data_IF_346643221232
#
_entry.id   IF_346643221232
#
_cell.length_a   1.000
_cell.length_b   1.000
_cell.length_c   1.000
_cell.angle_alpha   90.00
_cell.angle_beta   90.00
_cell.angle_gamma   90.00
#
_symmetry.space_group_name_H-M   'P 1'
#
loop_
_entity.id
_entity.type
_entity.pdbx_description
1 polymer ?
#
# COMPACT_ATOMS: atom_id res chain seq x y z
N UNK A 1 -12.62 -21.92 -10.84
CA UNK A 1 -13.26 -21.00 -9.66
C UNK A 1 -12.96 -19.98 -10.38
N UNK A 2 -13.43 -19.02 -10.36
CA UNK A 2 -13.18 -17.74 -10.83
C UNK A 2 -13.07 -16.77 -9.34
N UNK A 3 -11.96 -15.92 -9.34
CA UNK A 3 -11.69 -15.28 -8.41
C UNK A 3 -11.68 -13.74 -8.74
N UNK A 4 -12.13 -12.92 -7.47
CA UNK A 4 -12.75 -11.93 -7.63
C UNK A 4 -11.97 -10.67 -7.66
N UNK A 5 -10.66 -10.83 -7.61
CA UNK A 5 -9.56 -9.81 -7.83
C UNK A 5 -8.46 -10.23 -8.58
N UNK A 6 -7.95 -9.77 -9.05
CA UNK A 6 -6.54 -9.83 -10.13
C UNK A 6 -5.38 -10.07 -9.22
N UNK A 7 -5.15 -9.53 -8.69
CA UNK A 7 -4.38 -9.50 -7.35
C UNK A 7 -4.13 -9.43 -6.17
N UNK A 8 -4.28 -10.68 -4.93
CA UNK A 8 -3.75 -10.49 -3.50
C UNK A 8 -2.45 -10.29 -3.20
N UNK A 9 -2.73 -9.06 -2.57
CA UNK A 9 -1.37 -8.46 -1.67
C UNK A 9 -1.37 -8.71 -0.17
N UNK A 10 -0.42 -9.19 0.26
CA UNK A 10 -0.45 -10.08 1.41
C UNK A 10 0.70 -8.99 2.14
N UNK A 11 0.46 -8.55 3.36
CA UNK A 11 0.56 -7.38 4.24
C UNK A 11 0.27 -6.25 4.17
N UNK A 12 -0.71 -5.64 5.02
CA UNK A 12 -0.79 -4.24 4.93
C UNK A 12 -0.28 -2.84 5.61
N UNK A 13 1.82 -3.64 5.73
CA UNK A 13 2.65 -2.36 5.79
C UNK A 13 2.59 -1.26 4.63
N UNK A 14 3.59 -0.60 4.55
CA UNK A 14 4.04 0.50 3.58
C UNK A 14 4.28 0.02 2.57
N UNK A 15 4.88 -1.15 2.38
CA UNK A 15 5.09 -1.81 0.70
C UNK A 15 3.71 -2.11 0.30
N UNK A 16 3.02 -2.89 1.12
CA UNK A 16 1.69 -3.37 0.48
C UNK A 16 0.89 -2.33 0.08
N UNK A 17 0.54 -1.14 0.92
CA UNK A 17 -0.44 -0.14 0.80
C UNK A 17 0.13 0.70 0.10
N UNK A 18 1.59 1.30 -0.30
CA UNK A 18 1.90 1.67 -1.64
C UNK A 18 1.60 0.72 -2.97
N UNK A 19 2.10 -0.29 -3.24
CA UNK A 19 1.72 -1.77 -4.09
C UNK A 19 -0.09 -1.12 -4.55
N UNK A 20 -0.64 -1.57 -3.71
CA UNK A 20 -2.07 -1.54 -3.94
C UNK A 20 -2.76 -0.18 -4.41
N UNK A 21 -1.89 0.97 -3.61
CA UNK A 21 -2.67 1.96 -4.75
C UNK A 21 -1.80 1.94 -5.72
N UNK A 22 -1.09 2.42 -6.53
CA UNK A 22 -0.30 1.68 -7.67
C UNK A 22 -0.87 1.25 -8.46
N UNK A 23 -1.40 -0.09 -7.75
CA UNK A 23 -2.37 -0.92 -8.98
C UNK A 23 -3.73 -0.50 -9.35
N UNK A 24 -3.89 0.47 -7.85
CA UNK A 24 -5.75 1.05 -8.24
C UNK A 24 -5.10 1.67 -9.43
N UNK A 25 -4.41 2.84 -9.08
CA UNK A 25 -4.21 4.25 -10.27
C UNK A 25 -4.23 3.82 -11.61
N UNK A 26 -3.61 1.93 -11.89
CA UNK A 26 -3.40 1.16 -12.82
C UNK A 26 -4.86 0.36 -13.28
N UNK A 27 -5.91 1.16 -12.67
CA UNK A 27 -6.97 -0.25 -12.68
C UNK A 27 -7.02 -1.35 -12.78
N UNK A 28 -5.75 -2.11 -11.52
CA UNK A 28 -5.60 -3.59 -11.77
C UNK A 28 -6.50 -3.88 -10.14
N UNK A 29 -7.51 -4.67 -10.36
CA UNK A 29 -8.43 -5.11 -9.04
C UNK A 29 -7.42 -5.30 -8.09
N UNK A 30 -6.98 -5.10 -7.19
CA UNK A 30 -6.29 -6.06 -6.07
C UNK A 30 -7.02 -5.56 -5.00
N UNK A 31 -6.92 -6.81 -4.05
CA UNK A 31 -7.28 -7.30 -2.35
C UNK A 31 -5.99 -6.91 -1.88
N UNK A 32 -5.85 -6.61 -0.39
CA UNK A 32 -5.06 -6.79 0.54
C UNK A 32 -5.62 -7.49 1.97
N UNK A 33 -4.90 -8.51 2.21
CA UNK A 33 -4.84 -9.13 3.55
C UNK A 33 -4.28 -8.81 4.22
N UNK A 34 -4.21 -8.74 5.44
CA UNK A 34 -3.11 -8.43 6.92
C UNK A 34 -3.81 -9.27 8.06
N UNK A 35 -2.72 -9.89 8.67
CA UNK A 35 -2.82 -10.60 10.01
C UNK A 35 -3.92 -9.87 11.29
N UNK A 36 -3.02 -8.98 11.01
CA UNK A 36 -3.64 -7.57 11.82
C UNK A 36 -4.45 -7.09 11.36
N UNK A 37 -5.32 -6.62 12.72
CA UNK A 37 -7.33 -6.64 13.30
C UNK A 37 -7.15 -5.17 12.40
N UNK A 38 -5.96 -4.28 12.51
CA UNK A 38 -6.07 -2.76 12.29
C UNK A 38 -4.64 -2.11 11.92
N UNK A 39 -4.27 -0.89 11.88
CA UNK A 39 -3.20 -0.53 11.64
C UNK A 39 -2.31 -0.32 12.87
N UNK A 40 -1.11 -0.53 12.76
CA UNK A 40 -0.25 -0.37 14.27
C UNK A 40 -0.25 0.71 14.40
N UNK A 41 -0.45 1.26 15.88
CA UNK A 41 -0.21 2.51 16.74
C UNK A 41 1.17 2.71 17.28
N UNK A 42 1.75 1.91 17.02
CA UNK A 42 3.97 1.88 16.91
C UNK A 42 4.37 2.39 15.92
N UNK A 43 5.37 3.58 16.24
CA UNK A 43 6.13 3.55 14.89
C UNK A 43 7.41 2.96 15.03
N UNK A 44 7.74 2.17 13.69
CA UNK A 44 8.92 1.38 13.66
C UNK A 44 10.15 2.44 12.71
N UNK A 45 9.01 3.70 11.98
CA UNK A 45 9.81 4.25 10.74
C UNK A 45 10.44 5.40 11.75
N UNK A 46 11.37 6.19 11.75
CA UNK A 46 12.13 7.56 12.05
C UNK A 46 11.71 8.58 11.06
N UNK A 47 11.61 8.35 9.53
CA UNK A 47 11.60 9.26 8.48
C UNK A 47 11.37 8.47 7.15
N UNK A 48 10.80 9.46 6.69
CA UNK A 48 10.77 8.86 5.14
C UNK A 48 12.21 9.70 4.28
N UNK A 49 12.41 9.10 3.32
CA UNK A 49 14.08 9.68 2.51
C UNK A 49 12.94 10.88 1.33
N UNK A 50 14.15 11.74 1.14
CA UNK A 50 13.42 12.59 0.28
C UNK A 50 13.36 12.02 -0.78
N UNK A 51 13.89 11.49 -1.19
CA UNK A 51 12.64 10.59 -2.75
C UNK A 51 11.72 9.98 -2.47
N UNK A 52 11.10 9.51 -1.21
CA UNK A 52 10.38 9.08 -1.34
C UNK A 52 9.37 9.85 -0.93
N UNK A 53 9.73 11.37 -0.57
CA UNK A 53 8.55 12.52 -0.44
C UNK A 53 8.07 12.72 -2.21
N UNK A 54 9.25 12.80 -2.94
CA UNK A 54 8.74 12.94 -4.06
C UNK A 54 7.41 12.62 -4.50
N UNK A 55 7.72 11.00 -4.56
CA UNK A 55 7.30 9.86 -4.97
C UNK A 55 5.47 10.63 -4.39
N UNK A 56 5.47 10.57 -3.06
CA UNK A 56 4.29 11.04 -2.31
C UNK A 56 3.84 12.07 -3.11
N UNK A 57 4.82 13.01 -3.32
CA UNK A 57 4.11 14.52 -3.91
C UNK A 57 3.11 14.07 -5.29
N UNK A 58 4.31 13.11 -6.09
CA UNK A 58 3.84 12.62 -7.80
C UNK A 58 2.16 12.06 -7.39
N UNK A 59 2.13 11.22 -5.80
CA UNK A 59 0.44 10.91 -5.47
C UNK A 59 -0.09 11.41 -5.30
N UNK A 60 0.05 12.51 -4.76
CA UNK A 60 -1.01 13.88 -4.25
C UNK A 60 -1.42 13.37 -2.68
N UNK A 61 0.15 12.71 -1.78
CA UNK A 61 -0.36 12.38 -0.53
C UNK A 61 0.21 13.69 0.20
N UNK A 62 1.39 14.39 -0.08
CA UNK A 62 1.34 15.72 0.44
C UNK A 62 1.97 16.59 -0.40
#
# INVERSE_FOLDING_TARGET
MKTDTDVLVVGAGPTGLMLANQLGRRGVRARIIDRQTGPSLETRALGVQARTLEIYTHLGIV
#
